data_IF_943171258750
#
_entry.id   IF_943171258750
#
_cell.length_a   1.000
_cell.length_b   1.000
_cell.length_c   1.000
_cell.angle_alpha   90.00
_cell.angle_beta   90.00
_cell.angle_gamma   90.00
#
_symmetry.space_group_name_H-M   'P 1'
#
loop_
_entity.id
_entity.type
_entity.pdbx_description
1 polymer ?
#
# COMPACT_ATOMS: atom_id res chain seq x y z
N UNK A 1 -6.53 13.53 11.60
CA UNK A 1 -6.11 12.13 11.96
C UNK A 1 -6.84 11.33 10.87
N UNK A 2 -8.58 11.46 10.49
CA UNK A 2 -9.16 11.08 9.76
C UNK A 2 -8.67 11.47 8.73
N UNK A 3 -8.05 12.51 8.26
CA UNK A 3 -7.22 12.45 6.74
C UNK A 3 -6.16 11.97 6.09
N UNK A 4 -5.41 11.39 7.04
CA UNK A 4 -4.61 10.51 6.84
C UNK A 4 -5.02 9.29 5.62
N UNK A 5 -5.57 8.30 6.62
CA UNK A 5 -6.41 7.49 6.42
C UNK A 5 -7.60 7.31 5.31
N UNK A 6 -8.33 8.38 5.38
CA UNK A 6 -8.98 8.60 4.23
C UNK A 6 -8.09 9.06 2.85
N UNK A 7 -7.18 9.54 2.75
CA UNK A 7 -6.40 9.91 1.40
C UNK A 7 -5.53 8.89 0.90
N UNK A 8 -5.38 7.20 1.73
CA UNK A 8 -4.82 6.36 1.52
C UNK A 8 -5.89 5.68 0.93
N UNK A 9 -6.66 5.28 1.94
CA UNK A 9 -8.13 4.37 1.33
C UNK A 9 -8.94 4.76 0.59
N UNK A 10 -8.88 6.12 0.36
CA UNK A 10 -9.63 6.33 -1.30
C UNK A 10 -8.85 6.39 -2.31
N UNK A 11 -8.15 6.84 -2.32
CA UNK A 11 -6.96 6.87 -3.43
C UNK A 11 -7.32 6.18 -4.91
N UNK A 12 -7.33 6.90 -5.87
CA UNK A 12 -7.26 6.20 -6.53
C UNK A 12 -6.42 5.11 -7.62
N UNK A 13 -5.33 5.08 -7.00
CA UNK A 13 -4.09 4.17 -7.34
C UNK A 13 -3.95 2.91 -6.26
N UNK A 14 -4.61 3.23 -5.14
CA UNK A 14 -4.80 1.84 -4.42
C UNK A 14 -5.48 0.57 -4.96
N UNK A 15 -4.52 -0.26 -4.97
CA UNK A 15 -4.88 -1.00 -5.24
C UNK A 15 -4.18 -2.59 -5.02
N UNK A 16 -4.15 -3.94 -5.55
CA UNK A 16 -3.60 -5.06 -5.30
C UNK A 16 -1.75 -4.62 -5.62
N UNK A 17 -1.27 -4.85 -4.54
CA UNK A 17 0.37 -4.92 -4.75
C UNK A 17 0.78 -3.13 -4.71
N UNK A 18 -0.15 -2.22 -4.41
CA UNK A 18 0.37 -0.37 -3.87
C UNK A 18 1.32 -0.73 -2.65
N UNK A 19 2.51 0.43 -3.09
CA UNK A 19 2.79 0.20 -1.82
C UNK A 19 2.85 1.72 -1.33
N UNK A 20 2.58 1.71 0.30
CA UNK A 20 2.35 2.53 1.20
C UNK A 20 3.28 3.41 1.28
N UNK A 21 4.13 4.75 0.93
CA UNK A 21 4.91 5.38 1.88
C UNK A 21 4.54 5.86 2.96
N UNK A 22 5.14 5.39 4.27
CA UNK A 22 4.89 6.16 5.30
C UNK A 22 5.79 6.97 5.96
N UNK A 23 6.53 8.20 6.02
CA UNK A 23 7.14 8.60 6.84
C UNK A 23 7.11 8.85 8.48
N UNK A 24 8.50 8.42 8.91
CA UNK A 24 8.58 7.84 10.25
C UNK A 24 8.45 9.25 11.30
N UNK A 25 8.83 10.07 10.59
CA UNK A 25 9.35 11.62 11.06
C UNK A 25 7.45 12.67 11.34
N UNK A 26 6.92 11.68 10.70
CA UNK A 26 5.66 12.59 10.91
C UNK A 26 4.74 12.66 12.21
N UNK A 27 4.57 13.53 12.63
CA UNK A 27 4.11 13.86 14.43
C UNK A 27 2.76 12.70 14.17
N UNK A 28 1.80 12.47 13.41
CA UNK A 28 0.92 11.46 13.86
C UNK A 28 0.58 10.44 13.34
N UNK A 29 2.39 10.00 12.31
CA UNK A 29 1.85 8.70 11.83
C UNK A 29 1.88 7.44 12.52
N UNK A 30 2.25 7.26 13.29
CA UNK A 30 2.24 6.24 14.70
C UNK A 30 0.87 6.10 14.99
N UNK A 31 -0.01 7.34 15.31
CA UNK A 31 -1.20 7.25 16.18
C UNK A 31 -1.86 7.03 15.06
N UNK A 32 -1.87 7.46 13.89
CA UNK A 32 -2.50 7.00 12.39
C UNK A 32 -2.63 5.43 11.98
N UNK A 33 -1.51 4.91 12.53
CA UNK A 33 -0.93 3.54 11.55
C UNK A 33 -1.96 2.19 12.04
N UNK A 34 -2.18 1.90 13.13
CA UNK A 34 -3.49 1.10 13.26
C UNK A 34 -4.75 1.22 12.90
N UNK A 35 -5.06 2.44 12.76
CA UNK A 35 -6.20 3.07 12.10
C UNK A 35 -6.15 2.40 10.60
N UNK A 36 -5.33 2.73 9.99
CA UNK A 36 -4.92 2.70 8.92
C UNK A 36 -4.57 1.07 8.12
N UNK A 37 -4.23 0.34 8.98
CA UNK A 37 -4.22 -1.12 9.00
C UNK A 37 -5.53 -2.00 8.77
N UNK A 38 -5.94 -1.13 10.11
CA UNK A 38 -7.34 -1.75 10.39
C UNK A 38 -9.06 -1.15 8.87
N UNK A 39 -8.34 -0.20 8.69
CA UNK A 39 -9.09 0.30 7.56
C UNK A 39 -8.87 -0.56 6.31
N UNK A 40 -7.23 -0.64 5.80
CA UNK A 40 -6.64 -1.35 4.77
C UNK A 40 -7.43 -2.99 4.78
N UNK A 41 -7.77 -3.76 5.87
CA UNK A 41 -7.48 -5.11 6.24
C UNK A 41 -9.29 -5.12 6.15
N UNK A 42 -10.22 -3.98 6.27
CA UNK A 42 -11.65 -3.86 6.69
C UNK A 42 -11.77 -4.01 5.06
N UNK A 43 -10.92 -3.59 4.21
CA UNK A 43 -10.90 -3.00 2.80
C UNK A 43 -11.02 -4.83 1.72
N UNK A 44 -10.58 -5.36 2.69
CA UNK A 44 -9.69 -7.16 1.88
C UNK A 44 -8.64 -6.87 1.44
N UNK A 45 -7.85 -5.89 2.10
CA UNK A 45 -6.21 -6.25 1.83
C UNK A 45 -5.60 -7.00 2.88
N UNK A 46 -4.29 -7.12 2.20
CA UNK A 46 -3.85 -8.38 3.18
C UNK A 46 -2.05 -7.59 3.49
N UNK A 47 -1.62 -7.31 4.11
CA UNK A 47 -0.09 -6.44 4.41
C UNK A 47 0.70 -7.54 4.23
N UNK A 48 1.67 -7.47 3.01
CA UNK A 48 2.75 -8.15 3.31
C UNK A 48 4.07 -7.53 3.13
N UNK A 49 5.06 -8.37 3.45
CA UNK A 49 6.40 -7.81 3.44
C UNK A 49 6.56 -7.77 1.74
N UNK A 50 7.37 -6.11 1.41
CA UNK A 50 7.90 -6.16 -0.14
C UNK A 50 8.34 -7.88 -0.77
N UNK A 51 9.06 -8.51 0.05
CA UNK A 51 9.51 -9.44 -0.74
C UNK A 51 8.43 -10.70 -1.32
N UNK A 52 7.12 -10.66 -0.82
CA UNK A 52 6.03 -11.33 -1.34
C UNK A 52 5.55 -10.74 -2.48
N UNK A 53 5.59 -9.49 -2.74
CA UNK A 53 5.22 -9.00 -3.70
C UNK A 53 5.87 -8.95 -4.91
N UNK A 54 6.68 -9.07 -4.72
CA UNK A 54 8.02 -9.18 -5.46
C UNK A 54 8.22 -10.68 -6.71
N UNK A 55 7.84 -10.15 -8.10
CA UNK A 55 7.30 -11.24 -9.29
C UNK A 55 9.41 -11.64 -9.44
N UNK A 56 10.03 -12.58 -9.11
CA UNK A 56 11.31 -13.23 -9.27
C UNK A 56 11.65 -13.26 -11.03
N UNK A 57 10.49 -13.79 -11.85
CA UNK A 57 10.18 -14.39 -13.54
C UNK A 57 9.00 -14.35 -13.60
N UNK A 58 9.29 -14.62 -15.33
CA UNK A 58 7.91 -14.61 -15.76
C UNK A 58 7.33 -13.12 -16.14
N UNK A 59 7.90 -12.21 -15.45
CA UNK A 59 7.14 -10.63 -15.57
C UNK A 59 8.04 -10.03 -16.51
N UNK A 60 6.95 -8.78 -16.96
CA UNK A 60 7.87 -7.40 -17.66
C UNK A 60 7.08 -5.78 -16.64
N UNK A 61 7.17 -5.22 -17.04
CA UNK A 61 7.30 -3.75 -16.45
C UNK A 61 6.43 -2.84 -17.58
N UNK A 62 5.39 -2.40 -16.76
CA UNK A 62 4.52 -1.44 -17.58
C UNK A 62 5.44 -0.36 -17.65
N UNK A 63 4.52 1.00 -18.25
CA UNK A 63 4.71 2.24 -17.96
C UNK A 63 4.85 2.68 -17.13
N UNK A 64 4.19 2.41 -16.08
CA UNK A 64 3.83 2.83 -14.89
C UNK A 64 5.18 1.99 -14.13
N UNK A 65 5.93 1.16 -14.11
CA UNK A 65 6.91 0.84 -13.09
C UNK A 65 6.19 -0.24 -12.65
N UNK A 66 5.27 -1.38 -12.98
CA UNK A 66 4.85 -2.10 -11.67
C UNK A 66 4.99 -3.91 -12.83
N UNK A 67 4.72 -4.38 -12.31
CA UNK A 67 5.28 -5.86 -12.62
C UNK A 67 4.20 -6.67 -13.24
N UNK A 68 3.96 -7.18 -14.37
CA UNK A 68 2.98 -7.55 -14.63
C UNK A 68 3.18 -9.09 -15.15
N UNK A 69 2.51 -10.32 -14.97
CA UNK A 69 3.29 -11.42 -14.99
C UNK A 69 2.67 -11.67 -16.77
N UNK A 70 3.68 -12.02 -17.24
CA UNK A 70 3.72 -12.63 -18.71
C UNK A 70 2.42 -13.54 -19.38
#
# INVERSE_FOLDING_TARGET
MDDIIKRVTTHKHLGNGSIILCHNGAKYTAEALDSLISGLQEKGYELVPISELIMKENYHMNVEGRQVLN
#
